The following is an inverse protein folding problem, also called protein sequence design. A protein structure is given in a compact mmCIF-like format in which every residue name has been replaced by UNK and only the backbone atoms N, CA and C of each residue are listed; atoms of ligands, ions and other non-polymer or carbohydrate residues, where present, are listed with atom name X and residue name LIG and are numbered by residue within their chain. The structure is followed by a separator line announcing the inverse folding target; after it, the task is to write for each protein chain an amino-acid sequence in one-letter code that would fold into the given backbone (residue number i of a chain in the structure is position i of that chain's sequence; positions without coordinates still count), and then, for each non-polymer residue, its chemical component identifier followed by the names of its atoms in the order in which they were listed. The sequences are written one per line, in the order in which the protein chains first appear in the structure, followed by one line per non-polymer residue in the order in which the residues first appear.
data_IF_941646310579
#
_entry.id   IF_941646310579
#
_cell.length_a   1.000
_cell.length_b   1.000
_cell.length_c   1.000
_cell.angle_alpha   90.00
_cell.angle_beta   90.00
_cell.angle_gamma   90.00
#
_symmetry.space_group_name_H-M   'P 1'
#
loop_
_entity.id
_entity.type
_entity.pdbx_description
1 polymer ?
#
# COMPACT_ATOMS: atom_id res chain seq x y z
N UNK A 1 -18.29 -15.02 -10.14
CA UNK A 1 -17.19 -15.32 -8.95
C UNK A 1 -16.48 -14.28 -8.41
N UNK A 2 -16.48 -14.04 -7.33
CA UNK A 2 -15.16 -13.25 -6.93
C UNK A 2 -14.31 -13.66 -6.92
N UNK A 3 -13.23 -13.06 -7.41
CA UNK A 3 -11.86 -13.88 -7.45
C UNK A 3 -11.18 -14.10 -6.58
N UNK A 4 -10.62 -14.73 -5.67
CA UNK A 4 -10.13 -14.71 -4.24
C UNK A 4 -9.14 -13.98 -3.93
N UNK A 5 -9.02 -12.93 -2.93
CA UNK A 5 -8.47 -11.88 -2.64
C UNK A 5 -6.85 -12.30 -3.01
N UNK A 6 -5.97 -12.39 -3.70
CA UNK A 6 -4.69 -12.85 -4.05
C UNK A 6 -4.26 -12.57 -2.78
N UNK A 7 -2.98 -13.84 -2.15
CA UNK A 7 -2.04 -13.72 -0.88
C UNK A 7 -1.97 -12.02 -0.88
N UNK A 8 -2.51 -11.79 0.35
CA UNK A 8 -2.04 -9.79 0.27
C UNK A 8 -0.20 -10.21 0.40
N UNK A 9 0.17 -9.34 -0.97
CA UNK A 9 1.45 -9.92 -0.64
C UNK A 9 3.20 -8.97 0.82
N UNK A 10 3.45 -10.17 1.12
CA UNK A 10 4.48 -9.34 2.33
C UNK A 10 4.88 -7.92 2.22
N UNK A 11 5.04 -6.94 1.09
CA UNK A 11 5.23 -5.62 1.33
C UNK A 11 4.34 -4.80 1.94
N UNK A 12 2.95 -5.28 1.44
CA UNK A 12 1.76 -4.70 1.83
C UNK A 12 1.02 -4.89 2.93
N UNK A 13 1.75 -5.74 3.21
CA UNK A 13 1.36 -5.80 5.11
C UNK A 13 2.33 -5.45 5.95
N UNK A 14 3.46 -5.33 5.53
CA UNK A 14 4.49 -4.45 5.99
C UNK A 14 4.43 -2.85 6.20
N UNK A 15 4.22 -2.74 4.74
CA UNK A 15 3.37 -0.70 4.58
C UNK A 15 2.62 -0.66 5.37
N UNK A 16 1.32 -1.47 5.71
CA UNK A 16 0.25 -0.92 6.21
C UNK A 16 0.68 -1.24 7.64
N UNK A 17 1.66 -2.05 8.25
CA UNK A 17 1.93 -2.00 9.64
C UNK A 17 2.72 -0.84 10.20
N UNK A 18 3.91 -0.88 9.34
CA UNK A 18 4.91 0.84 9.23
C UNK A 18 3.71 2.12 9.61
N UNK A 19 3.02 2.09 8.65
CA UNK A 19 2.00 3.11 9.03
C UNK A 19 1.02 3.35 10.51
N UNK A 20 0.51 2.35 10.68
CA UNK A 20 -0.30 1.93 12.23
C UNK A 20 0.85 2.52 13.19
N UNK A 21 2.03 2.16 12.69
CA UNK A 21 3.30 2.40 14.13
C UNK A 21 3.45 3.81 13.91
N UNK A 22 3.40 4.46 13.14
CA UNK A 22 3.31 5.89 12.79
C UNK A 22 4.51 6.04 12.39
N UNK A 23 5.75 5.37 11.44
CA UNK A 23 6.72 5.44 10.81
C UNK A 23 6.56 6.39 9.58
N UNK A 24 5.28 5.84 8.36
CA UNK A 24 4.71 6.49 7.80
C UNK A 24 3.26 7.14 7.98
N UNK A 25 2.99 7.99 7.49
CA UNK A 25 1.82 9.04 7.69
C UNK A 25 0.77 8.15 6.78
N UNK A 26 1.13 8.06 5.67
CA UNK A 26 0.42 7.44 4.36
C UNK A 26 0.89 6.50 3.45
N UNK A 27 0.41 5.89 2.75
CA UNK A 27 0.65 5.05 1.92
C UNK A 27 0.36 6.40 0.38
N UNK A 28 1.08 6.15 -1.10
CA UNK A 28 0.90 6.79 -1.95
C UNK A 28 1.36 6.39 -2.96
N UNK A 29 0.69 6.88 -4.22
CA UNK A 29 1.05 6.11 -6.19
C UNK A 29 1.96 7.46 -6.34
N UNK A 30 3.11 7.38 -6.27
CA UNK A 30 3.90 8.35 -7.06
C UNK A 30 5.00 7.63 -8.45
N UNK A 31 4.92 8.86 -9.25
CA UNK A 31 5.55 8.56 -10.60
C UNK A 31 7.29 8.42 -10.51
N UNK A 32 7.57 7.61 -11.03
CA UNK A 32 8.91 7.01 -10.68
C UNK A 32 9.66 5.96 -11.95
N UNK A 33 10.49 7.64 -12.75
CA UNK A 33 11.40 6.52 -13.57
C UNK A 33 10.20 6.24 -14.92
N UNK A 34 9.78 7.01 -15.28
CA UNK A 34 8.63 6.57 -16.13
C UNK A 34 7.46 5.28 -15.96
N UNK A 35 7.32 4.68 -14.16
CA UNK A 35 6.19 3.55 -13.68
C UNK A 35 5.71 4.49 -12.89
N UNK A 36 4.72 3.81 -12.53
CA UNK A 36 3.88 4.15 -11.01
C UNK A 36 4.61 3.71 -9.57
N UNK A 37 4.97 3.87 -8.82
CA UNK A 37 5.58 3.26 -7.64
C UNK A 37 4.56 3.54 -6.25
N UNK A 38 4.86 2.49 -5.67
CA UNK A 38 3.61 2.69 -4.55
C UNK A 38 4.63 2.69 -3.06
N UNK A 39 4.40 3.89 -2.51
CA UNK A 39 5.74 4.45 -1.39
C UNK A 39 4.74 4.58 -0.27
N UNK A 40 5.49 4.65 1.26
CA UNK A 40 5.07 5.18 2.12
C UNK A 40 5.51 6.50 2.03
N UNK A 41 4.71 7.69 3.02
CA UNK A 41 4.55 9.05 2.76
C UNK A 41 5.29 9.39 3.49
N UNK A 42 6.49 9.84 4.91
CA UNK A 42 6.77 10.37 5.82
C UNK A 42 6.05 11.80 6.24
N UNK A 43 5.86 12.15 7.55
CA UNK A 43 5.40 13.43 8.03
C UNK A 43 5.80 14.60 7.85
N UNK A 44 6.93 14.64 7.17
CA UNK A 44 7.50 16.00 6.41
C UNK A 44 6.83 15.85 5.00
N UNK A 45 6.05 14.89 4.30
CA UNK A 45 5.68 14.54 2.90
C UNK A 45 6.73 14.29 2.07
N UNK A 46 8.14 13.32 2.57
CA UNK A 46 8.68 13.01 1.90
C UNK A 46 8.70 11.56 1.38
N UNK A 47 8.48 11.20 0.06
CA UNK A 47 8.50 10.11 -0.43
C UNK A 47 9.66 8.66 0.20
N UNK A 48 9.33 7.53 0.75
CA UNK A 48 9.83 6.38 0.79
C UNK A 48 10.36 5.60 -0.56
N UNK A 49 11.46 5.14 -0.10
CA UNK A 49 12.25 4.19 -1.71
C UNK A 49 10.62 3.53 -2.28
N UNK A 50 10.97 3.03 -3.28
CA UNK A 50 9.32 2.24 -4.33
C UNK A 50 9.72 1.17 -3.53
N UNK A 51 8.16 0.48 -3.37
CA UNK A 51 7.99 -0.72 -2.36
C UNK A 51 7.72 -1.46 -3.19
N UNK A 52 6.90 -1.22 -4.38
CA UNK A 52 6.64 -1.87 -5.55
C UNK A 52 6.55 -1.00 -6.90
N UNK A 53 6.36 -1.47 -7.80
CA UNK A 53 6.89 -0.91 -9.06
C UNK A 53 5.61 -1.25 -10.36
N UNK A 54 4.78 -0.33 -10.97
CA UNK A 54 3.73 -1.04 -12.21
C UNK A 54 3.96 -0.32 -13.34
N UNK A 55 3.79 -0.90 -14.27
CA UNK A 55 3.61 -0.30 -15.40
C UNK A 55 2.74 0.93 -15.88
N UNK A 56 1.50 -0.20 -15.67
CA UNK A 56 -0.09 0.46 -15.38
C UNK A 56 -0.41 1.03 -14.03
N UNK A 57 -0.96 2.06 -14.45
CA UNK A 57 -0.92 3.43 -13.28
C UNK A 57 -2.24 2.27 -12.33
N UNK A 58 -3.65 1.63 -12.47
CA UNK A 58 -4.60 1.53 -12.14
C UNK A 58 -3.82 0.08 -11.56
N UNK A 59 -3.27 -0.58 -11.71
CA UNK A 59 -2.39 -1.86 -11.13
C UNK A 59 -1.69 -1.30 -9.70
N UNK A 60 -1.06 -0.16 -9.58
CA UNK A 60 -0.86 0.62 -8.80
C UNK A 60 -1.68 1.07 -7.69
N UNK A 61 -2.83 1.90 -8.40
CA UNK A 61 -4.14 2.15 -7.31
C UNK A 61 -4.89 0.53 -6.75
N UNK A 62 -4.66 -0.64 -7.49
CA UNK A 62 -5.38 -1.52 -6.86
C UNK A 62 -4.68 -1.65 -5.82
N UNK A 63 -3.19 -2.11 -5.89
CA UNK A 63 -2.32 -2.34 -4.78
C UNK A 63 -2.56 -1.54 -3.69
N UNK A 64 -2.36 -0.21 -3.88
CA UNK A 64 -2.84 0.98 -2.66
C UNK A 64 -4.17 0.75 -1.83
N UNK A 65 -5.20 0.74 -2.59
CA UNK A 65 -6.38 0.35 -2.37
C UNK A 65 -6.43 -1.15 -1.12
N UNK A 66 -5.72 -1.94 -1.45
CA UNK A 66 -5.42 -3.38 -0.34
C UNK A 66 -4.65 -3.01 0.81
N UNK A 67 -3.19 -1.60 0.48
CA UNK A 67 -2.74 -1.23 1.69
C UNK A 67 -3.55 -0.75 2.98
N UNK A 68 -4.67 0.36 2.09
CA UNK A 68 -5.70 1.24 2.45
C UNK A 68 -6.21 0.48 3.94
N UNK A 69 -7.03 -0.93 2.98
CA UNK A 69 -7.82 -2.04 4.26
C UNK A 69 -7.28 -2.59 5.07
N UNK A 70 -5.78 -2.88 5.39
CA UNK A 70 -4.90 -3.41 5.88
C UNK A 70 -4.56 -2.14 6.89
N UNK A 71 -4.78 -0.84 6.62
CA UNK A 71 -4.39 0.30 7.52
C UNK A 71 -5.57 0.04 8.53
N UNK A 72 -6.69 0.09 8.00
CA UNK A 72 -7.97 -0.07 8.59
C UNK A 72 -8.26 -1.32 9.64
N UNK A 73 -8.78 -1.02 11.05
CA UNK A 73 -8.15 -1.71 11.97
C UNK A 73 -9.72 -2.99 11.98
N UNK A 74 -10.71 -2.13 11.83
CA UNK A 74 -12.27 -2.48 11.45
C UNK A 74 -12.14 -3.96 10.65
N UNK A 75 -12.14 -3.64 9.50
CA UNK A 75 -11.56 -4.89 8.07
C UNK A 75 -10.78 -6.01 8.71
N UNK A 76 -9.94 -5.80 9.90
CA UNK A 76 -9.22 -6.90 10.02
C UNK A 76 -10.14 -7.77 11.41
N UNK A 77 -11.16 -7.33 11.80
CA UNK A 77 -12.03 -8.11 12.93
C UNK A 77 -12.73 -8.63 12.34
N UNK A 78 -13.38 -8.69 10.62
CA UNK A 78 -14.67 -9.78 10.34
C UNK A 78 -13.94 -11.07 9.56
N UNK A 79 -12.55 -11.15 9.97
CA UNK A 79 -12.03 -12.38 9.18
C UNK A 79 -11.50 -13.23 10.65
N UNK A 80 -11.81 -13.35 11.77
CA UNK A 80 -11.76 -14.46 12.64
C UNK A 80 -12.64 -15.10 13.07
#
# INVERSE_FOLDING_TARGET
MIAPIAETTLWQRNLASLIRSGLFERAEVVAYRGLYAVVGIYRDGSPSAPLAKYADRRRADDALVVVEKLIDPTVTAELN
#
